data_IF_370582815232
#
_entry.id   IF_370582815232
#
_cell.length_a   1.000
_cell.length_b   1.000
_cell.length_c   1.000
_cell.angle_alpha   90.00
_cell.angle_beta   90.00
_cell.angle_gamma   90.00
#
_symmetry.space_group_name_H-M   'P 1'
#
loop_
_entity.id
_entity.type
_entity.pdbx_description
1 polymer ?
#
# COMPACT_ATOMS: atom_id res chain seq x y z
N UNK A 1 16.69 45.22 4.24
CA UNK A 1 17.97 45.02 3.60
C UNK A 1 19.01 43.87 4.63
N UNK A 2 19.09 44.19 5.50
CA UNK A 2 19.73 44.06 7.05
C UNK A 2 19.45 42.43 7.06
N UNK A 3 18.41 41.88 7.24
CA UNK A 3 18.37 40.36 7.56
C UNK A 3 19.10 39.59 7.08
N UNK A 4 19.42 39.50 5.62
CA UNK A 4 20.03 38.43 5.58
C UNK A 4 21.66 38.78 5.22
N UNK A 5 22.18 40.02 5.94
CA UNK A 5 23.96 40.24 6.32
C UNK A 5 24.00 40.22 7.64
N UNK A 6 22.99 39.84 8.61
CA UNK A 6 23.23 39.94 9.84
C UNK A 6 22.70 38.82 10.87
N UNK A 7 21.93 37.12 10.31
CA UNK A 7 21.16 36.06 10.66
C UNK A 7 19.94 37.06 10.86
N UNK A 8 19.11 35.54 11.47
CA UNK A 8 17.44 35.86 11.87
C UNK A 8 16.27 36.01 11.15
N UNK A 9 15.59 35.45 11.19
CA UNK A 9 14.06 35.70 10.54
C UNK A 9 13.43 37.28 10.81
N UNK A 10 12.93 38.03 10.11
CA UNK A 10 12.36 39.09 10.21
C UNK A 10 10.74 38.79 11.06
N UNK A 11 10.39 39.41 12.04
CA UNK A 11 8.94 38.98 12.84
C UNK A 11 8.13 39.67 11.87
N UNK A 12 8.31 40.33 11.51
CA UNK A 12 7.16 41.30 10.13
C UNK A 12 7.05 40.17 9.01
N UNK A 13 7.96 39.57 8.67
CA UNK A 13 7.89 38.41 7.37
C UNK A 13 6.74 37.24 8.35
N UNK A 14 7.17 36.31 9.23
CA UNK A 14 6.42 35.44 9.61
C UNK A 14 4.70 35.94 10.36
N UNK A 15 5.05 37.31 10.62
CA UNK A 15 3.21 37.88 10.72
C UNK A 15 2.80 38.42 9.98
N UNK A 16 3.41 38.70 8.59
CA UNK A 16 2.96 38.52 6.94
C UNK A 16 2.06 36.89 6.84
N UNK A 17 2.53 35.98 7.09
CA UNK A 17 2.35 34.84 7.25
C UNK A 17 1.23 34.01 7.74
N UNK A 18 0.80 35.32 8.79
CA UNK A 18 -0.08 34.61 9.76
C UNK A 18 -1.67 34.15 9.70
N UNK A 19 -2.14 34.20 8.39
CA UNK A 19 -3.05 33.92 7.90
C UNK A 19 -2.85 32.64 7.65
N UNK A 20 -1.95 31.91 7.26
CA UNK A 20 -1.94 30.22 6.48
C UNK A 20 -1.45 29.62 7.97
N UNK A 21 -0.69 30.08 8.73
CA UNK A 21 -1.01 29.88 10.27
C UNK A 21 -2.07 29.58 11.21
N UNK A 22 -2.66 30.80 11.27
CA UNK A 22 -4.30 30.69 11.63
C UNK A 22 -5.54 29.77 10.90
N UNK A 23 -5.11 29.00 9.61
CA UNK A 23 -5.85 28.19 9.38
C UNK A 23 -5.79 26.94 9.58
N UNK A 24 -4.22 26.51 10.39
CA UNK A 24 -4.23 25.35 11.33
C UNK A 24 -4.36 25.54 12.42
N UNK A 25 -4.25 27.07 12.88
CA UNK A 25 -4.72 27.09 14.65
C UNK A 25 -2.82 26.85 14.89
N UNK A 26 -1.70 26.97 14.18
CA UNK A 26 -0.36 26.99 14.29
C UNK A 26 -0.02 28.33 14.92
N UNK A 27 0.66 28.03 16.25
CA UNK A 27 1.17 28.92 16.82
C UNK A 27 2.77 29.22 16.26
N UNK A 28 2.82 30.29 15.87
CA UNK A 28 4.59 30.04 14.99
C UNK A 28 5.56 30.07 15.78
N UNK A 29 5.12 30.87 17.31
CA UNK A 29 6.03 30.07 18.04
C UNK A 29 6.11 28.88 19.18
N UNK A 30 5.95 27.99 18.18
CA UNK A 30 6.52 26.64 18.32
C UNK A 30 7.25 26.07 17.36
N UNK A 31 7.53 26.95 16.31
CA UNK A 31 8.33 26.65 15.21
C UNK A 31 9.88 27.48 15.53
N UNK A 32 9.53 29.07 16.01
CA UNK A 32 10.42 29.74 15.91
C UNK A 32 10.58 30.60 17.60
N UNK A 33 11.90 31.16 18.02
CA UNK A 33 12.24 31.66 19.41
C UNK A 33 12.58 32.69 19.00
N UNK A 34 12.27 33.92 20.07
CA UNK A 34 12.87 35.20 19.53
C UNK A 34 14.67 35.07 19.97
N UNK A 35 15.43 35.88 19.03
CA UNK A 35 16.70 35.43 18.84
C UNK A 35 17.27 36.98 19.34
N UNK A 36 16.74 38.45 18.71
CA UNK A 36 16.89 39.72 19.09
C UNK A 36 15.69 40.32 18.82
N UNK A 37 15.52 42.08 19.55
CA UNK A 37 14.58 42.73 18.88
C UNK A 37 14.22 42.93 17.21
N UNK A 38 13.08 42.32 17.13
CA UNK A 38 12.97 42.32 15.65
C UNK A 38 13.00 41.19 15.24
N UNK A 39 13.53 40.23 15.45
CA UNK A 39 14.04 38.94 14.69
C UNK A 39 14.14 37.57 15.64
N UNK A 40 13.38 36.88 14.96
CA UNK A 40 13.18 35.41 15.11
C UNK A 40 14.12 34.07 14.45
N UNK A 41 14.40 33.21 15.43
CA UNK A 41 15.12 31.82 15.27
C UNK A 41 14.37 30.79 14.87
N UNK A 42 14.63 29.82 14.14
CA UNK A 42 13.97 28.31 14.04
C UNK A 42 14.62 27.92 15.34
N UNK A 43 13.45 27.05 15.86
CA UNK A 43 14.17 26.56 17.18
C UNK A 43 15.05 25.52 17.15
N UNK A 44 15.76 25.15 17.85
CA UNK A 44 16.80 23.80 17.79
C UNK A 44 16.02 22.98 17.64
N UNK A 45 14.81 22.34 17.53
CA UNK A 45 14.40 21.07 16.96
C UNK A 45 13.97 21.18 15.30
N UNK A 46 14.60 22.03 15.10
CA UNK A 46 14.35 22.41 13.37
C UNK A 46 15.88 23.03 13.06
N UNK A 47 16.48 21.44 12.45
CA UNK A 47 18.04 21.82 12.59
C UNK A 47 18.19 21.77 11.30
N UNK A 48 17.39 21.00 10.31
CA UNK A 48 17.17 20.70 9.08
C UNK A 48 16.06 21.29 8.32
N UNK A 49 15.71 21.33 7.15
CA UNK A 49 14.48 21.57 6.18
C UNK A 49 13.73 20.16 6.38
N UNK A 50 14.42 19.52 6.51
CA UNK A 50 13.41 18.28 6.24
C UNK A 50 12.49 18.09 7.82
N UNK A 51 12.91 18.57 9.15
CA UNK A 51 12.55 18.72 10.00
C UNK A 51 11.57 20.11 10.35
N UNK A 52 11.44 20.64 9.26
CA UNK A 52 10.34 21.53 9.23
C UNK A 52 8.96 21.02 9.28
N UNK A 53 8.89 19.79 7.95
CA UNK A 53 7.94 19.18 7.63
C UNK A 53 7.26 18.17 8.75
N UNK A 54 8.26 17.64 9.75
CA UNK A 54 7.90 16.70 10.67
C UNK A 54 7.51 17.44 11.57
N UNK A 55 8.03 18.70 12.62
CA UNK A 55 7.54 19.59 13.22
C UNK A 55 5.91 19.97 12.67
N UNK A 56 6.18 20.04 12.24
CA UNK A 56 4.74 21.06 11.65
C UNK A 56 3.35 19.68 11.60
N UNK A 57 3.94 18.48 11.03
CA UNK A 57 2.92 17.26 11.38
C UNK A 57 2.76 17.10 12.62
N UNK A 58 3.62 17.19 13.63
CA UNK A 58 3.47 16.97 14.66
C UNK A 58 2.60 17.51 15.52
N UNK A 59 2.35 19.37 14.96
CA UNK A 59 1.86 20.12 15.77
C UNK A 59 -0.23 19.21 16.32
N UNK A 60 -0.37 19.89 17.54
CA UNK A 60 -1.24 18.94 18.24
C UNK A 60 -2.43 19.81 17.24
N UNK A 61 -2.37 21.28 16.79
CA UNK A 61 -3.54 22.10 16.91
C UNK A 61 -3.76 21.53 14.78
N UNK A 62 -2.77 21.61 14.05
CA UNK A 62 -2.54 20.85 13.06
C UNK A 62 -3.18 19.46 12.50
N UNK A 63 -3.27 18.41 13.47
CA UNK A 63 -3.78 17.41 13.83
C UNK A 63 -5.19 17.45 14.11
N UNK A 64 -5.53 18.03 15.13
CA UNK A 64 -6.80 18.76 15.36
C UNK A 64 -8.01 19.09 14.10
N UNK A 65 -7.41 19.98 13.58
CA UNK A 65 -8.50 20.68 12.00
C UNK A 65 -8.61 20.00 11.59
N UNK A 66 -7.32 18.73 10.81
CA UNK A 66 -7.67 17.56 9.92
C UNK A 66 -8.31 16.19 10.39
N UNK A 67 -8.19 16.53 12.08
CA UNK A 67 -9.23 15.49 12.58
C UNK A 67 -10.87 15.99 12.40
N UNK A 68 -10.98 17.41 12.53
CA UNK A 68 -12.13 17.67 12.49
C UNK A 68 -12.91 17.75 10.94
N UNK A 69 -11.92 18.14 10.20
CA UNK A 69 -12.54 18.47 8.33
C UNK A 69 -12.99 16.56 8.41
N UNK A 70 -12.23 15.17 8.43
CA UNK A 70 -12.76 13.93 8.48
C UNK A 70 -14.11 14.24 9.19
N UNK A 71 -14.20 14.85 10.63
CA UNK A 71 -15.48 14.50 11.56
C UNK A 71 -16.66 15.02 10.48
N UNK A 72 -16.14 16.18 10.10
CA UNK A 72 -17.34 17.23 9.56
C UNK A 72 -17.57 16.21 7.92
N UNK A 73 -16.54 15.52 7.03
CA UNK A 73 -17.21 14.37 6.26
C UNK A 73 -17.66 13.65 6.33
N UNK A 74 -17.61 12.74 7.65
CA UNK A 74 -18.17 11.61 8.05
C UNK A 74 -19.97 11.97 8.84
N UNK A 75 -19.96 13.26 9.63
CA UNK A 75 -21.23 13.24 9.80
C UNK A 75 -22.21 14.52 8.83
N UNK A 76 -21.18 14.37 7.66
CA UNK A 76 -22.01 14.39 6.40
C UNK A 76 -22.56 13.22 5.69
N UNK A 77 -21.70 12.52 5.56
CA UNK A 77 -22.20 10.85 4.83
C UNK A 77 -22.68 10.43 5.56
N UNK A 78 -23.00 10.46 6.85
CA UNK A 78 -23.92 9.76 7.35
C UNK A 78 -25.46 9.97 7.19
N UNK A 79 -26.00 11.37 6.55
CA UNK A 79 -27.58 11.75 6.56
C UNK A 79 -27.20 11.52 5.06
N UNK A 80 -25.93 12.22 4.39
CA UNK A 80 -26.23 12.10 2.48
C UNK A 80 -26.23 10.58 2.01
N UNK A 81 -25.75 9.62 2.75
CA UNK A 81 -25.81 8.28 2.03
C UNK A 81 -26.72 7.71 1.83
N UNK A 82 -28.15 8.58 2.89
CA UNK A 82 -29.42 8.15 2.82
C UNK A 82 -30.30 8.96 1.47
N UNK A 83 -29.91 9.87 0.86
CA UNK A 83 -30.28 10.30 -0.39
C UNK A 83 -30.14 9.49 -1.58
N UNK A 84 -28.74 8.86 -1.72
CA UNK A 84 -28.09 7.86 -1.94
C UNK A 84 -29.00 6.69 -2.07
N UNK A 85 -29.32 6.31 -1.88
CA UNK A 85 -30.15 5.53 -1.26
C UNK A 85 -31.70 5.37 -2.01
N UNK A 86 -31.90 6.56 -1.22
CA UNK A 86 -33.87 7.19 -2.38
C UNK A 86 -33.17 7.46 -3.68
N UNK A 87 -31.98 7.33 -4.21
CA UNK A 87 -31.93 7.14 -6.07
C UNK A 87 -33.16 6.52 -6.92
N UNK A 88 -33.13 5.83 -6.41
CA UNK A 88 -34.34 4.58 -6.70
C UNK A 88 -35.61 4.82 -6.91
N UNK A 89 -35.60 5.63 -5.93
CA UNK A 89 -37.64 6.30 -5.82
C UNK A 89 -37.87 7.43 -6.32
N UNK A 90 -37.04 7.99 -7.62
CA UNK A 90 -37.19 8.89 -8.31
C UNK A 90 -37.22 9.97 -8.33
N UNK A 91 -35.75 10.37 -6.86
CA UNK A 91 -35.28 11.86 -7.00
C UNK A 91 -34.10 12.12 -8.10
N UNK A 92 -34.09 12.84 -8.73
CA UNK A 92 -33.50 12.93 -9.77
C UNK A 92 -32.08 13.63 -9.85
N UNK A 93 -31.02 12.83 -10.64
CA UNK A 93 -29.42 13.21 -9.87
C UNK A 93 -29.37 14.84 -10.20
N UNK A 94 -29.68 15.27 -10.76
CA UNK A 94 -28.99 17.39 -10.76
C UNK A 94 -29.42 17.70 -9.63
N UNK A 95 -30.80 17.41 -8.92
CA UNK A 95 -31.51 17.95 -8.05
C UNK A 95 -30.69 17.44 -6.71
N UNK A 96 -29.83 15.85 -6.29
CA UNK A 96 -29.48 14.97 -5.93
C UNK A 96 -27.46 16.19 -5.54
N UNK A 97 -27.23 16.28 -6.90
CA UNK A 97 -26.25 16.84 -7.02
C UNK A 97 -25.92 18.27 -6.22
N UNK A 98 -26.61 18.98 -6.63
CA UNK A 98 -26.77 20.23 -5.74
C UNK A 98 -27.20 20.42 -4.32
N UNK A 99 -27.95 19.41 -3.70
CA UNK A 99 -28.44 19.09 -2.62
C UNK A 99 -26.59 18.94 -1.71
N UNK A 100 -26.31 17.45 -2.44
CA UNK A 100 -24.92 17.15 -1.59
C UNK A 100 -23.92 18.32 -1.46
N UNK A 101 -24.10 18.98 -2.66
CA UNK A 101 -22.60 20.24 -2.81
C UNK A 101 -23.04 21.26 -2.00
N UNK A 102 -24.46 21.25 -1.51
CA UNK A 102 -24.62 22.63 -0.90
C UNK A 102 -24.27 21.98 0.68
N UNK A 103 -25.17 21.37 0.78
CA UNK A 103 -24.67 20.49 2.39
C UNK A 103 -22.89 20.14 2.72
N UNK A 104 -22.54 19.82 1.68
CA UNK A 104 -20.69 19.37 2.01
C UNK A 104 -19.67 20.92 2.34
N UNK A 105 -20.71 21.87 1.49
CA UNK A 105 -19.80 23.33 1.19
C UNK A 105 -20.09 23.62 3.11
N UNK A 106 -21.30 23.56 3.28
CA UNK A 106 -21.88 24.05 4.26
C UNK A 106 -21.16 23.78 5.78
N UNK A 107 -20.72 22.15 5.64
CA UNK A 107 -20.10 21.49 6.32
C UNK A 107 -18.14 21.79 6.60
N UNK A 108 -17.84 21.84 5.56
CA UNK A 108 -16.08 22.16 5.41
C UNK A 108 -15.95 23.89 5.16
N UNK A 109 -16.55 24.45 4.95
CA UNK A 109 -16.20 25.93 4.79
C UNK A 109 -16.06 26.84 5.68
N UNK A 110 -16.67 26.47 6.77
CA UNK A 110 -16.79 26.90 8.25
C UNK A 110 -15.76 26.77 9.18
N UNK A 111 -14.67 25.62 8.64
CA UNK A 111 -13.42 25.06 9.37
C UNK A 111 -12.51 25.86 8.63
N UNK A 112 -12.32 26.82 7.27
CA UNK A 112 -11.93 27.78 7.72
C UNK A 112 -10.05 27.58 7.39
N UNK A 113 -10.07 26.23 6.33
CA UNK A 113 -8.90 25.57 5.83
C UNK A 113 -9.38 25.49 4.36
N UNK A 114 -10.31 25.22 3.81
CA UNK A 114 -11.19 25.12 2.43
C UNK A 114 -11.79 26.41 2.48
N UNK A 115 -11.86 26.88 1.40
CA UNK A 115 -12.50 27.96 0.93
C UNK A 115 -13.37 27.59 0.47
N UNK A 116 -14.58 28.54 -0.23
CA UNK A 116 -15.64 27.87 -1.07
C UNK A 116 -15.54 27.07 -2.25
N UNK A 117 -14.38 27.43 -3.36
CA UNK A 117 -14.08 26.73 -4.49
C UNK A 117 -13.26 25.77 -4.06
N UNK A 118 -12.06 25.36 -2.92
CA UNK A 118 -11.54 24.14 -3.01
C UNK A 118 -12.56 22.94 -2.19
N UNK A 119 -13.55 23.92 -1.53
CA UNK A 119 -14.93 23.18 -0.78
C UNK A 119 -15.56 22.47 -2.20
N UNK A 120 -16.08 23.31 -2.99
CA UNK A 120 -16.78 22.97 -4.33
C UNK A 120 -16.21 21.88 -4.72
N UNK A 121 -14.58 22.07 -5.31
CA UNK A 121 -13.37 20.88 -5.79
C UNK A 121 -13.51 20.14 -5.17
N UNK A 122 -13.51 19.78 -3.59
CA UNK A 122 -13.89 18.02 -3.25
C UNK A 122 -14.96 18.08 -3.86
N UNK A 123 -15.85 18.34 -3.71
CA UNK A 123 -17.29 17.62 -4.26
C UNK A 123 -17.20 17.32 -5.52
N UNK A 124 -16.64 17.97 -6.68
CA UNK A 124 -16.93 17.78 -8.13
C UNK A 124 -15.92 16.76 -8.50
N UNK A 125 -14.98 16.70 -8.22
CA UNK A 125 -13.90 15.68 -8.77
C UNK A 125 -14.61 14.47 -7.96
N UNK A 126 -15.10 14.31 -6.93
CA UNK A 126 -15.56 13.25 -6.08
C UNK A 126 -16.91 12.77 -7.18
N UNK A 127 -17.58 13.70 -7.49
CA UNK A 127 -18.80 13.07 -7.95
C UNK A 127 -18.35 12.62 -9.12
N UNK A 128 -17.79 13.20 -10.06
CA UNK A 128 -17.43 12.84 -10.98
C UNK A 128 -16.92 11.13 -11.24
N UNK A 129 -15.86 11.03 -10.19
CA UNK A 129 -15.70 9.72 -10.41
C UNK A 129 -16.76 8.43 -10.12
N UNK A 130 -17.70 9.21 -9.14
CA UNK A 130 -18.65 8.07 -8.78
C UNK A 130 -20.09 8.38 -10.04
N UNK A 131 -19.79 8.84 -10.56
CA UNK A 131 -21.41 9.28 -11.24
C UNK A 131 -21.88 7.94 -12.52
N UNK A 132 -20.51 6.88 -12.44
CA UNK A 132 -21.08 5.96 -13.30
C UNK A 132 -22.35 4.93 -12.36
N UNK A 133 -21.28 5.02 -11.22
CA UNK A 133 -21.70 4.16 -9.85
C UNK A 133 -23.66 4.17 -10.10
N UNK A 134 -23.64 5.25 -9.85
CA UNK A 134 -24.90 6.15 -9.43
C UNK A 134 -26.01 5.96 -10.59
N UNK A 135 -25.28 5.87 -11.77
CA UNK A 135 -26.03 5.55 -13.01
C UNK A 135 -26.07 4.10 -13.14
N UNK A 136 -25.25 3.28 -12.65
CA UNK A 136 -25.50 1.65 -12.80
C UNK A 136 -26.78 1.21 -11.62
N UNK A 137 -26.35 2.40 -10.18
CA UNK A 137 -27.11 1.77 -8.53
C UNK A 137 -28.80 2.35 -9.18
N UNK A 138 -28.70 3.50 -10.16
CA UNK A 138 -30.21 3.28 -10.44
C UNK A 138 -31.08 2.31 -11.10
N UNK A 139 -30.09 2.05 -12.78
CA UNK A 139 -30.18 1.24 -13.51
C UNK A 139 -30.40 -0.26 -12.88
N UNK A 140 -29.96 -0.98 -12.29
CA UNK A 140 -29.51 -2.04 -11.58
C UNK A 140 -29.60 -2.46 -10.22
N UNK A 141 -29.72 -0.99 -9.24
CA UNK A 141 -29.43 -1.80 -7.70
C UNK A 141 -28.51 -1.98 -7.72
N UNK A 142 -28.09 -2.11 -5.96
CA UNK A 142 -26.72 -2.60 -6.11
C UNK A 142 -26.30 -3.63 -6.12
N UNK A 143 -25.00 -3.30 -7.37
CA UNK A 143 -25.15 -4.70 -8.16
C UNK A 143 -23.11 -4.64 -7.19
N UNK A 144 -23.11 -5.89 -7.56
CA UNK A 144 -21.64 -6.29 -7.00
C UNK A 144 -20.48 -6.15 -8.02
N UNK A 145 -21.13 -6.05 -9.06
CA UNK A 145 -19.80 -5.42 -10.18
C UNK A 145 -19.42 -3.65 -9.85
N UNK A 146 -20.24 -3.05 -8.98
CA UNK A 146 -19.71 -2.00 -8.19
C UNK A 146 -18.99 -1.62 -7.17
N UNK A 147 -18.37 -3.13 -6.53
CA UNK A 147 -17.32 -3.56 -5.41
C UNK A 147 -16.22 -4.03 -5.77
N UNK A 148 -15.36 -3.11 -5.92
CA UNK A 148 -14.07 -3.42 -6.10
C UNK A 148 -13.75 -4.92 -5.19
N UNK A 149 -12.35 -5.72 -5.92
CA UNK A 149 -12.46 -7.19 -5.00
C UNK A 149 -12.08 -6.37 -3.94
N UNK A 150 -10.93 -5.61 -3.78
CA UNK A 150 -10.19 -5.15 -2.13
C UNK A 150 -11.17 -5.00 -0.86
N UNK A 151 -12.44 -4.53 -1.67
CA UNK A 151 -13.65 -4.44 -0.41
C UNK A 151 -14.18 -5.66 -0.25
N UNK A 152 -13.99 -6.54 -1.40
CA UNK A 152 -14.95 -8.10 -0.54
C UNK A 152 -13.55 -9.13 0.16
N UNK A 153 -12.26 -8.69 -0.20
CA UNK A 153 -11.31 -9.32 0.58
C UNK A 153 -11.07 -8.74 1.88
N UNK A 154 -11.43 -7.67 1.74
CA UNK A 154 -11.09 -7.03 3.60
C UNK A 154 -12.26 -6.74 4.04
N UNK A 155 -13.53 -7.43 3.72
CA UNK A 155 -14.75 -7.74 4.35
C UNK A 155 -14.85 -9.13 4.66
N UNK A 156 -14.43 -10.02 3.83
CA UNK A 156 -14.66 -11.73 3.84
C UNK A 156 -13.46 -12.27 4.07
N UNK A 157 -12.35 -12.07 3.18
CA UNK A 157 -11.39 -13.17 2.94
C UNK A 157 -10.04 -12.43 3.10
N UNK A 158 -9.87 -11.34 4.58
CA UNK A 158 -9.13 -11.09 4.63
C UNK A 158 -7.82 -12.14 5.06
N UNK A 159 -8.02 -12.72 5.75
CA UNK A 159 -7.26 -14.29 6.44
C UNK A 159 -6.91 -15.10 4.94
N UNK A 160 -7.61 -15.33 4.20
CA UNK A 160 -6.81 -15.93 2.95
C UNK A 160 -5.62 -14.72 2.08
N UNK A 161 -5.89 -13.65 2.19
CA UNK A 161 -5.05 -12.35 1.81
C UNK A 161 -4.08 -12.39 2.36
N UNK A 162 -3.86 -12.33 3.43
CA UNK A 162 -3.06 -12.43 4.92
C UNK A 162 -2.01 -13.92 4.47
N UNK A 163 -2.67 -14.91 4.50
CA UNK A 163 -2.28 -16.66 3.71
C UNK A 163 -1.20 -15.89 2.80
N UNK A 164 -1.61 -15.79 1.50
CA UNK A 164 -1.14 -14.88 0.47
C UNK A 164 0.38 -13.82 0.46
N UNK A 165 0.27 -13.04 1.01
CA UNK A 165 1.23 -11.97 1.69
C UNK A 165 2.62 -12.53 2.34
N UNK A 166 2.02 -13.58 3.38
CA UNK A 166 3.02 -14.85 3.79
C UNK A 166 3.55 -15.12 3.22
N UNK A 167 3.00 -15.79 1.93
CA UNK A 167 3.39 -16.70 1.63
C UNK A 167 4.33 -15.66 -0.07
N UNK A 168 4.00 -14.94 -0.17
CA UNK A 168 4.78 -14.29 -1.00
C UNK A 168 6.20 -13.50 -0.63
N UNK A 169 6.08 -13.10 1.07
CA UNK A 169 7.09 -13.20 1.83
C UNK A 169 7.93 -14.23 2.07
N UNK A 170 7.73 -15.24 2.76
CA UNK A 170 8.45 -16.75 2.22
C UNK A 170 9.32 -16.94 1.21
N UNK A 171 8.78 -16.44 -0.12
CA UNK A 171 9.21 -16.68 -1.34
C UNK A 171 10.20 -15.80 -1.98
N UNK A 172 9.80 -14.21 -1.38
CA UNK A 172 11.27 -13.24 -1.21
C UNK A 172 12.36 -14.04 -0.36
N UNK A 173 12.11 -14.06 0.57
CA UNK A 173 13.15 -14.45 1.96
C UNK A 173 13.63 -16.18 0.52
N UNK A 174 13.19 -16.39 0.76
CA UNK A 174 13.76 -17.93 0.09
C UNK A 174 14.80 -17.76 -1.30
N UNK A 175 14.05 -16.54 -1.57
CA UNK A 175 15.14 -16.29 -2.92
C UNK A 175 15.92 -14.82 -2.89
N UNK A 176 16.49 -14.68 -1.82
CA UNK A 176 17.20 -14.30 -0.92
C UNK A 176 18.23 -15.28 -0.38
N UNK A 177 18.02 -15.96 0.43
CA UNK A 177 18.79 -17.41 0.42
C UNK A 177 19.29 -17.66 -0.56
N UNK A 178 18.72 -17.67 -1.67
CA UNK A 178 18.97 -18.73 -3.02
C UNK A 178 20.39 -17.84 -3.75
N UNK A 179 20.23 -16.59 -3.77
CA UNK A 179 21.18 -15.67 -4.28
C UNK A 179 22.13 -15.65 -3.26
N UNK A 180 22.24 -15.41 -1.75
CA UNK A 180 23.41 -16.00 -0.87
C UNK A 180 24.46 -17.43 -0.99
N UNK A 181 23.36 -18.57 -1.42
CA UNK A 181 24.11 -19.45 -1.84
C UNK A 181 24.72 -19.83 -3.19
N UNK A 182 24.26 -19.00 -3.93
CA UNK A 182 24.75 -18.74 -5.11
C UNK A 182 26.27 -18.02 -5.64
N UNK A 183 26.39 -17.29 -4.92
CA UNK A 183 27.47 -16.29 -4.21
C UNK A 183 28.26 -17.32 -3.42
N UNK A 184 28.31 -18.10 -2.57
CA UNK A 184 29.19 -19.16 -1.94
C UNK A 184 29.62 -20.24 -2.52
N UNK A 185 28.58 -20.94 -3.74
CA UNK A 185 28.76 -21.64 -4.35
C UNK A 185 29.81 -20.86 -5.46
N UNK A 186 29.60 -20.06 -5.84
CA UNK A 186 30.24 -19.65 -7.05
C UNK A 186 31.95 -19.15 -6.40
N UNK A 187 32.05 -18.80 -5.38
CA UNK A 187 33.65 -18.72 -4.54
C UNK A 187 34.16 -20.05 -4.53
N UNK A 188 33.56 -21.08 -4.14
CA UNK A 188 33.89 -22.65 -3.78
C UNK A 188 33.97 -23.48 -5.04
N UNK A 189 33.44 -23.22 -6.03
CA UNK A 189 33.59 -23.01 -7.52
C UNK A 189 34.87 -22.47 -8.53
N UNK A 190 35.39 -21.20 -7.36
CA UNK A 190 36.21 -20.36 -8.49
C UNK A 190 35.40 -20.12 -9.51
N UNK A 191 34.48 -19.78 -9.72
CA UNK A 191 33.70 -19.38 -10.86
C UNK A 191 34.01 -17.81 -11.59
N UNK A 192 34.67 -17.65 -12.37
CA UNK A 192 34.59 -16.30 -13.11
C UNK A 192 34.06 -16.36 -13.61
N UNK A 193 32.65 -15.54 -14.17
CA UNK A 193 31.99 -15.21 -14.97
C UNK A 193 32.81 -14.36 -16.09
N UNK A 194 32.55 -14.09 -17.15
CA UNK A 194 33.04 -13.14 -18.32
C UNK A 194 32.01 -12.10 -17.69
N UNK A 195 32.49 -10.60 -18.52
CA UNK A 195 32.03 -9.76 -18.49
C UNK A 195 30.65 -9.44 -18.90
N UNK A 196 29.97 -9.76 -19.83
CA UNK A 196 28.55 -10.29 -19.82
C UNK A 196 27.68 -11.34 -19.11
N UNK A 197 28.49 -12.31 -18.49
CA UNK A 197 27.22 -13.20 -18.04
C UNK A 197 26.95 -12.88 -16.39
N UNK A 198 25.63 -13.03 -16.56
CA UNK A 198 24.82 -13.36 -15.21
C UNK A 198 25.12 -14.04 -14.56
N UNK A 199 25.85 -14.39 -13.40
CA UNK A 199 25.69 -15.39 -12.64
C UNK A 199 23.92 -15.94 -12.05
N UNK A 200 23.65 -17.10 -12.59
CA UNK A 200 22.46 -17.59 -12.02
C UNK A 200 22.79 -18.91 -11.56
N UNK A 201 21.62 -19.31 -10.35
CA UNK A 201 21.68 -20.76 -10.07
C UNK A 201 21.86 -22.01 -10.84
N UNK A 202 21.15 -21.86 -12.26
CA UNK A 202 21.48 -22.60 -12.82
C UNK A 202 22.86 -22.76 -13.78
N UNK A 203 23.86 -21.65 -14.16
CA UNK A 203 24.81 -21.22 -14.17
C UNK A 203 26.14 -22.09 -13.07
N UNK A 204 26.17 -21.59 -11.80
CA UNK A 204 26.69 -22.53 -11.07
C UNK A 204 26.58 -23.77 -10.38
N UNK A 205 25.10 -23.99 -10.92
CA UNK A 205 24.79 -25.73 -10.59
C UNK A 205 25.58 -26.51 -11.49
N UNK A 206 25.52 -25.80 -12.92
CA UNK A 206 26.20 -26.54 -14.01
C UNK A 206 28.11 -26.80 -13.75
N UNK A 207 28.68 -25.61 -13.43
CA UNK A 207 29.99 -25.56 -12.85
C UNK A 207 30.49 -26.35 -12.21
N UNK A 208 29.10 -26.49 -10.76
CA UNK A 208 29.24 -27.47 -9.74
C UNK A 208 29.36 -28.95 -9.70
N UNK A 209 28.54 -28.97 -11.24
CA UNK A 209 28.79 -30.30 -11.75
C UNK A 209 29.36 -30.97 -12.36
N UNK A 210 30.15 -30.33 -13.25
CA UNK A 210 31.37 -30.04 -14.05
C UNK A 210 32.53 -30.86 -12.99
N UNK A 211 33.26 -29.92 -11.85
CA UNK A 211 33.92 -30.10 -11.08
C UNK A 211 33.95 -31.30 -10.08
N UNK A 212 32.68 -31.70 -10.01
CA UNK A 212 31.68 -32.92 -8.97
C UNK A 212 32.56 -34.10 -10.15
N UNK A 213 31.84 -34.29 -11.07
CA UNK A 213 32.23 -35.01 -12.17
C UNK A 213 33.82 -35.61 -12.26
N UNK A 214 34.47 -34.39 -12.65
CA UNK A 214 36.27 -34.67 -12.47
C UNK A 214 36.57 -34.85 -11.65
N UNK A 215 36.30 -34.94 -10.32
CA UNK A 215 37.01 -35.05 -8.60
C UNK A 215 36.54 -36.63 -8.40
N UNK A 216 35.47 -37.57 -9.06
CA UNK A 216 34.83 -38.32 -8.72
C UNK A 216 35.59 -39.60 -8.26
N UNK A 217 36.55 -39.88 -9.09
CA UNK A 217 37.33 -40.84 -9.48
C UNK A 217 38.72 -40.60 -8.38
N UNK A 218 38.58 -39.23 -7.71
CA UNK A 218 39.62 -39.24 -7.25
C UNK A 218 39.74 -39.86 -5.56
N UNK A 219 40.85 -40.83 -5.26
CA UNK A 219 41.02 -41.43 -3.85
C UNK A 219 42.17 -40.08 -2.53
N UNK A 220 42.59 -39.29 -2.67
CA UNK A 220 43.33 -38.79 -2.08
C UNK A 220 42.31 -37.74 -0.69
N UNK A 221 43.14 -37.44 -0.03
CA UNK A 221 42.14 -37.25 0.87
C UNK A 221 41.22 -35.51 1.06
N UNK A 222 42.10 -34.64 0.42
CA UNK A 222 41.83 -33.26 -0.07
C UNK A 222 41.27 -33.01 -1.20
N UNK A 223 40.99 -34.01 -2.10
CA UNK A 223 39.69 -34.41 -3.16
C UNK A 223 38.64 -35.12 -2.55
N UNK A 224 38.83 -35.44 -1.99
CA UNK A 224 37.42 -35.90 -1.25
C UNK A 224 36.97 -35.23 -0.61
N UNK A 225 37.60 -34.07 0.48
CA UNK A 225 37.03 -33.39 1.23
C UNK A 225 36.33 -31.86 0.15
N UNK A 226 37.21 -31.75 -0.86
CA UNK A 226 36.41 -30.71 -1.90
C UNK A 226 35.20 -31.13 -2.81
N UNK A 227 35.39 -32.77 -3.33
CA UNK A 227 34.04 -32.94 -3.64
C UNK A 227 32.65 -32.91 -2.35
N UNK A 228 33.31 -33.26 -1.34
CA UNK A 228 32.20 -33.41 -0.55
C UNK A 228 31.89 -31.79 -0.20
N UNK A 229 32.56 -30.50 -0.60
CA UNK A 229 31.84 -28.98 -0.22
C UNK A 229 31.16 -28.90 -1.54
N UNK A 230 31.83 -29.07 -2.30
CA UNK A 230 30.77 -28.96 -3.80
C UNK A 230 29.60 -29.33 -3.41
N UNK A 231 29.29 -31.12 -3.51
CA UNK A 231 28.67 -31.71 -3.38
C UNK A 231 27.25 -31.08 -2.45
N UNK A 232 28.10 -30.69 -1.57
CA UNK A 232 27.18 -29.78 0.14
C UNK A 232 26.18 -28.43 -0.96
N UNK A 233 26.99 -27.40 -1.44
CA UNK A 233 26.59 -26.19 -2.24
C UNK A 233 25.74 -26.74 -2.97
N UNK A 234 25.78 -27.56 -4.09
CA UNK A 234 24.60 -28.25 -4.98
C UNK A 234 23.67 -28.57 -4.38
N UNK A 235 23.43 -28.83 -3.54
CA UNK A 235 22.25 -29.80 -2.48
C UNK A 235 21.93 -28.65 -2.26
N UNK A 236 22.71 -27.69 -1.82
CA UNK A 236 22.03 -26.08 -0.67
C UNK A 236 21.41 -25.66 -1.94
N UNK A 237 21.87 -25.25 -3.04
CA UNK A 237 21.36 -24.33 -3.85
C UNK A 237 19.57 -25.31 -4.52
N UNK A 238 19.98 -26.37 -4.61
CA UNK A 238 18.82 -27.55 -5.44
C UNK A 238 17.83 -27.73 -4.15
N UNK A 239 17.79 -28.11 -3.11
CA UNK A 239 16.85 -27.60 -2.10
C UNK A 239 16.19 -26.65 -2.00
N UNK A 240 17.08 -24.94 -2.26
CA UNK A 240 16.63 -23.73 -1.89
C UNK A 240 15.36 -23.45 -2.80
N UNK A 241 15.93 -23.81 -4.03
CA UNK A 241 14.91 -23.93 -5.68
C UNK A 241 13.73 -24.92 -5.53
N UNK A 242 14.09 -25.96 -4.89
CA UNK A 242 12.90 -27.25 -4.43
C UNK A 242 11.83 -26.46 -3.94
N UNK A 243 12.66 -25.63 -2.36
CA UNK A 243 11.43 -24.97 -1.17
C UNK A 243 10.66 -23.78 -2.18
N UNK A 244 11.50 -22.69 -3.05
CA UNK A 244 10.34 -21.68 -3.82
C UNK A 244 9.50 -21.88 -4.50
N UNK A 245 9.87 -22.94 -5.59
CA UNK A 245 8.90 -24.02 -6.32
C UNK A 245 7.66 -24.73 -5.50
N UNK A 246 7.75 -25.43 -4.43
CA UNK A 246 7.08 -25.67 -3.36
C UNK A 246 5.97 -24.51 -2.93
N UNK A 247 6.74 -23.23 -2.71
CA UNK A 247 5.74 -22.37 -2.13
C UNK A 247 5.14 -21.54 -3.30
N UNK A 248 5.44 -21.73 -4.17
CA UNK A 248 4.82 -21.19 -5.92
C UNK A 248 3.61 -21.65 -5.77
N UNK A 249 3.61 -23.17 -5.94
CA UNK A 249 2.65 -24.22 -5.84
C UNK A 249 1.81 -23.89 -5.24
N UNK A 250 1.89 -23.54 -3.91
CA UNK A 250 1.43 -23.64 -2.63
C UNK A 250 0.61 -22.08 -2.84
N UNK A 251 1.23 -20.99 -2.77
CA UNK A 251 0.60 -19.56 -3.49
C UNK A 251 -0.19 -19.74 -4.69
N UNK A 252 0.01 -20.28 -5.93
CA UNK A 252 -1.30 -20.63 -6.98
C UNK A 252 -2.09 -20.97 -6.41
N UNK A 253 -2.20 -21.81 -5.82
CA UNK A 253 -3.39 -22.75 -5.36
C UNK A 253 -4.58 -22.08 -4.17
N UNK A 254 -3.80 -21.24 -3.35
CA UNK A 254 -4.30 -19.87 -2.52
C UNK A 254 -4.91 -19.22 -3.29
N UNK A 255 -4.54 -18.51 -4.34
CA UNK A 255 -4.85 -17.39 -5.41
C UNK A 255 -6.07 -17.51 -5.79
N UNK A 256 -5.81 -18.98 -6.59
CA UNK A 256 -7.17 -19.38 -7.26
C UNK A 256 -7.89 -20.30 -6.49
N UNK A 257 -7.97 -20.17 -5.08
CA UNK A 257 -9.05 -20.75 -4.25
C UNK A 257 -9.61 -19.54 -3.88
N UNK A 258 -9.21 -18.15 -3.86
CA UNK A 258 -9.38 -16.88 -3.31
C UNK A 258 -10.34 -16.51 -4.56
N UNK A 259 -9.72 -16.42 -5.39
CA UNK A 259 -10.45 -16.13 -6.99
C UNK A 259 -11.49 -16.85 -6.89
N UNK A 260 -11.88 -18.04 -6.98
CA UNK A 260 -13.05 -18.81 -6.45
C UNK A 260 -14.02 -18.61 -5.61
N UNK A 261 -13.40 -18.36 -4.21
CA UNK A 261 -14.48 -17.55 -3.25
C UNK A 261 -15.18 -16.11 -3.52
N UNK A 262 -14.32 -15.15 -4.20
CA UNK A 262 -14.40 -14.03 -4.64
C UNK A 262 -15.75 -13.88 -6.07
N UNK A 263 -15.71 -14.91 -6.53
CA UNK A 263 -16.65 -15.41 -7.61
C UNK A 263 -17.86 -15.87 -6.99
N UNK A 264 -17.67 -16.82 -6.12
CA UNK A 264 -19.06 -17.60 -5.37
C UNK A 264 -19.49 -16.65 -4.65
N UNK A 265 -18.79 -15.89 -4.17
CA UNK A 265 -19.52 -14.44 -3.38
C UNK A 265 -20.37 -13.67 -4.04
N UNK A 266 -19.59 -13.36 -5.10
CA UNK A 266 -20.28 -12.05 -6.10
C UNK A 266 -21.83 -13.17 -6.70
N UNK A 267 -21.51 -13.74 -7.22
CA UNK A 267 -22.52 -14.75 -8.37
C UNK A 267 -23.32 -16.10 -7.64
N UNK A 268 -23.08 -16.19 -6.53
CA UNK A 268 -23.42 -17.23 -6.12
C UNK A 268 -22.84 -19.13 -6.51
N UNK A 269 -23.53 -20.22 -6.54
CA UNK A 269 -22.84 -21.12 -6.91
C UNK A 269 -23.76 -21.53 -8.24
N UNK A 270 -24.88 -20.87 -8.86
CA UNK A 270 -25.78 -22.24 -9.90
C UNK A 270 -24.95 -21.71 -11.25
N UNK A 271 -24.14 -20.59 -11.74
CA UNK A 271 -23.52 -20.70 -12.94
C UNK A 271 -22.18 -21.75 -13.02
N UNK A 272 -22.09 -22.03 -11.91
CA UNK A 272 -20.86 -22.88 -11.36
C UNK A 272 -21.11 -24.57 -11.28
N UNK A 273 -22.35 -24.74 -11.08
CA UNK A 273 -22.76 -25.75 -11.36
C UNK A 273 -23.92 -26.45 -12.62
N UNK A 274 -24.25 -25.29 -13.86
CA UNK A 274 -24.95 -25.23 -14.57
C UNK A 274 -24.43 -26.29 -15.69
N UNK A 275 -23.23 -26.45 -15.89
CA UNK A 275 -22.55 -27.05 -16.70
C UNK A 275 -22.67 -28.39 -16.30
N UNK A 276 -22.16 -28.50 -15.12
CA UNK A 276 -21.79 -29.82 -14.31
C UNK A 276 -23.14 -30.23 -14.37
N UNK A 277 -24.08 -29.82 -14.10
CA UNK A 277 -25.51 -30.44 -13.84
C UNK A 277 -26.05 -30.99 -15.67
N UNK A 278 -25.80 -29.88 -16.94
CA UNK A 278 -25.66 -30.25 -17.55
C UNK A 278 -25.36 -31.72 -18.07
N UNK A 279 -24.20 -31.64 -18.13
CA UNK A 279 -23.09 -33.19 -18.29
C UNK A 279 -23.99 -34.46 -17.30
N UNK A 280 -24.42 -34.20 -16.23
CA UNK A 280 -24.72 -35.17 -15.54
C UNK A 280 -26.46 -35.64 -16.34
N UNK A 281 -27.17 -34.49 -17.02
CA UNK A 281 -28.51 -34.46 -17.51
C UNK A 281 -28.23 -35.88 -18.73
N UNK A 282 -26.95 -35.55 -19.58
CA UNK A 282 -26.79 -36.05 -20.73
C UNK A 282 -26.03 -37.25 -20.26
N UNK A 283 -25.25 -37.58 -19.57
CA UNK A 283 -25.26 -39.16 -18.50
C UNK A 283 -26.17 -39.56 -18.13
N UNK A 284 -27.31 -39.31 -17.53
CA UNK A 284 -28.28 -39.91 -17.63
C UNK A 284 -29.07 -40.14 -18.52
N UNK A 285 -29.52 -39.53 -19.70
CA UNK A 285 -29.91 -39.75 -20.47
C UNK A 285 -29.07 -40.84 -21.61
N UNK A 286 -27.74 -40.89 -21.47
CA UNK A 286 -26.78 -42.22 -22.19
C UNK A 286 -27.15 -43.20 -21.20
N UNK A 287 -26.97 -43.53 -20.27
CA UNK A 287 -27.56 -45.01 -19.34
C UNK A 287 -28.72 -45.33 -19.47
N UNK A 288 -29.90 -44.44 -19.88
CA UNK A 288 -30.94 -44.96 -19.63
C UNK A 288 -31.33 -45.77 -21.04
N UNK A 289 -30.33 -45.82 -21.96
CA UNK A 289 -29.88 -46.46 -23.10
C UNK A 289 -29.28 -47.61 -23.45
N UNK A 290 -28.52 -47.90 -22.36
CA UNK A 290 -27.62 -49.20 -22.26
C UNK A 290 -28.44 -50.44 -21.61
N UNK A 291 -27.50 -51.42 -22.01
CA UNK A 291 -28.32 -52.56 -20.95
C UNK A 291 -27.12 -53.37 -20.63
N UNK A 292 -27.40 -53.23 -19.11
CA UNK A 292 -26.71 -54.03 -18.11
C UNK A 292 -25.75 -55.10 -18.41
N UNK A 293 -26.53 -55.61 -18.93
CA UNK A 293 -26.76 -57.40 -19.07
C UNK A 293 -25.54 -57.45 -20.26
N UNK A 294 -25.59 -56.13 -21.53
CA UNK A 294 -24.51 -56.41 -22.38
C UNK A 294 -22.94 -55.82 -22.08
N UNK A 295 -22.30 -57.27 -22.43
CA UNK A 295 -20.71 -56.49 -21.46
C UNK A 295 -20.27 -55.56 -21.85
N UNK A 296 -20.62 -55.30 -23.32
CA UNK A 296 -19.77 -53.65 -23.67
C UNK A 296 -20.45 -52.63 -23.43
N UNK A 297 -22.07 -52.80 -23.24
CA UNK A 297 -22.57 -51.00 -22.32
C UNK A 297 -22.32 -51.20 -20.92
N UNK A 298 -22.05 -52.63 -20.58
CA UNK A 298 -21.78 -52.06 -18.72
C UNK A 298 -20.78 -51.94 -18.20
N UNK A 299 -19.28 -52.16 -19.37
CA UNK A 299 -18.24 -51.16 -19.18
C UNK A 299 -18.74 -49.59 -19.61
N UNK A 300 -19.65 -49.23 -20.08
CA UNK A 300 -19.76 -47.12 -20.54
C UNK A 300 -20.39 -47.18 -19.33
N UNK A 301 -21.42 -48.16 -19.13
CA UNK A 301 -22.29 -47.85 -17.72
C UNK A 301 -20.96 -47.25 -16.67
N UNK A 302 -20.21 -47.97 -16.06
CA UNK A 302 -19.39 -48.31 -15.48
C UNK A 302 -18.06 -46.68 -15.62
N UNK A 303 -17.83 -46.95 -16.99
CA UNK A 303 -16.84 -45.45 -17.00
C UNK A 303 -18.09 -44.04 -16.72
N UNK A 304 -19.37 -44.48 -16.99
CA UNK A 304 -20.24 -43.06 -17.14
C UNK A 304 -20.58 -42.43 -15.48
N UNK A 305 -20.54 -43.83 -15.14
CA UNK A 305 -20.98 -43.50 -13.34
C UNK A 305 -19.96 -43.02 -13.05
N UNK A 306 -18.60 -43.00 -12.83
CA UNK A 306 -17.10 -42.51 -12.38
C UNK A 306 -17.51 -41.02 -13.02
N UNK A 307 -17.72 -40.63 -14.23
CA UNK A 307 -17.31 -39.84 -14.67
C UNK A 307 -18.80 -38.54 -14.17
N UNK A 308 -19.77 -39.11 -14.00
CA UNK A 308 -20.93 -38.48 -12.65
C UNK A 308 -20.55 -38.71 -11.15
N UNK A 309 -20.00 -39.52 -11.07
CA UNK A 309 -19.24 -39.12 -9.43
C UNK A 309 -18.29 -37.93 -9.29
N UNK A 310 -17.66 -38.09 -10.50
CA UNK A 310 -16.80 -36.46 -10.06
C UNK A 310 -17.42 -35.06 -10.34
N UNK A 311 -18.48 -35.43 -11.40
CA UNK A 311 -19.18 -33.88 -11.45
C UNK A 311 -20.16 -33.42 -10.45
N UNK A 312 -21.01 -34.76 -9.71
CA UNK A 312 -21.40 -34.55 -8.68
C UNK A 312 -20.57 -33.85 -7.18
N UNK A 313 -19.54 -34.52 -6.89
CA UNK A 313 -18.37 -34.50 -5.97
C UNK A 313 -17.70 -32.59 -6.46
N UNK A 314 -17.55 -32.35 -7.42
CA UNK A 314 -17.78 -30.68 -8.44
C UNK A 314 -18.46 -30.15 -7.66
N UNK A 315 -19.77 -30.05 -8.17
CA UNK A 315 -21.26 -29.52 -7.66
C UNK A 315 -20.88 -29.36 -5.90
N UNK A 316 -20.64 -30.36 -5.19
CA UNK A 316 -20.38 -30.66 -3.61
C UNK A 316 -19.39 -29.68 -3.04
N UNK A 317 -18.47 -29.78 -3.42
CA UNK A 317 -17.37 -28.99 -3.36
C UNK A 317 -17.78 -27.29 -3.52
N UNK A 318 -18.83 -27.27 -4.69
CA UNK A 318 -18.83 -25.65 -5.05
C UNK A 318 -19.77 -25.44 -4.04
N UNK A 319 -20.82 -26.21 -3.55
CA UNK A 319 -21.70 -25.70 -2.37
C UNK A 319 -21.19 -26.14 -1.07
N UNK A 320 -20.06 -26.56 -0.57
CA UNK A 320 -19.13 -26.15 0.19
C UNK A 320 -18.71 -25.36 0.60
N UNK A 321 -18.00 -24.68 -0.45
CA UNK A 321 -17.16 -23.49 -0.18
C UNK A 321 -18.14 -22.15 -0.20
N UNK A 322 -19.16 -22.30 -1.21
CA UNK A 322 -20.34 -21.16 -0.93
C UNK A 322 -21.08 -21.47 0.80
N UNK A 323 -20.87 -22.64 1.36
CA UNK A 323 -21.44 -22.72 2.98
C UNK A 323 -20.39 -21.62 3.74
N UNK A 324 -19.36 -22.39 3.37
CA UNK A 324 -18.43 -21.73 4.49
C UNK A 324 -17.60 -20.08 4.25
N UNK A 325 -18.41 -19.81 3.01
CA UNK A 325 -17.90 -18.21 2.79
C UNK A 325 -19.56 -17.32 3.10
N UNK A 326 -20.27 -17.81 3.93
CA UNK A 326 -21.45 -17.69 3.79
C UNK A 326 -22.97 -17.20 3.19
N UNK A 327 -22.12 -17.85 2.19
CA UNK A 327 -23.50 -17.79 0.92
C UNK A 327 -22.80 -16.39 -0.10
N UNK A 328 -24.17 -16.11 -1.11
CA UNK A 328 -23.84 -15.35 -2.07
C UNK A 328 -24.14 -13.83 -1.44
N UNK A 329 -23.62 -13.00 -2.09
CA UNK A 329 -23.30 -11.36 -1.66
C UNK A 329 -25.37 -10.91 -1.45
N UNK A 330 -25.47 -10.99 0.04
CA UNK A 330 -26.89 -9.90 0.02
C UNK A 330 -27.05 -8.94 -0.97
N UNK A 331 -27.91 -8.15 -1.09
CA UNK A 331 -28.34 -6.98 -1.22
C UNK A 331 -28.04 -5.88 -0.23
N UNK A 332 -28.27 -6.02 0.76
CA UNK A 332 -27.42 -5.44 1.91
C UNK A 332 -26.22 -5.29 2.07
N UNK A 333 -25.46 -6.36 2.33
CA UNK A 333 -24.03 -6.22 1.84
C UNK A 333 -23.17 -5.75 1.31
N UNK A 334 -23.83 -5.64 -0.45
CA UNK A 334 -23.69 -5.11 -1.74
C UNK A 334 -23.89 -3.57 -1.24
N UNK A 335 -24.90 -3.37 -0.90
CA UNK A 335 -25.24 -1.63 -0.64
C UNK A 335 -24.29 -1.24 0.46
N UNK A 336 -24.00 -1.64 1.60
CA UNK A 336 -23.22 -1.47 2.64
C UNK A 336 -21.70 -1.42 1.52
N UNK A 337 -20.97 -2.51 1.26
CA UNK A 337 -20.01 -2.19 0.65
C UNK A 337 -19.55 -0.95 -0.53
N UNK A 338 -20.79 -0.83 -1.45
CA UNK A 338 -20.97 0.23 -2.46
C UNK A 338 -20.86 1.66 -1.45
N UNK A 339 -21.59 1.80 -0.83
CA UNK A 339 -21.83 3.25 -0.13
C UNK A 339 -20.31 3.09 0.65
N UNK A 340 -19.69 2.27 1.35
CA UNK A 340 -18.25 2.69 1.80
C UNK A 340 -17.30 2.97 0.78
N UNK A 341 -17.69 1.93 -0.37
CA UNK A 341 -16.42 2.55 -1.80
C UNK A 341 -16.87 4.08 -2.18
N UNK A 342 -17.91 4.98 -2.29
CA UNK A 342 -18.69 5.93 -1.98
C UNK A 342 -18.11 6.86 -1.69
N UNK A 343 -17.89 6.59 -0.06
CA UNK A 343 -17.50 7.09 1.01
C UNK A 343 -15.58 7.52 0.99
N UNK A 344 -15.08 6.20 0.82
CA UNK A 344 -13.88 6.16 0.97
C UNK A 344 -13.05 7.32 -0.10
N UNK A 345 -13.52 6.95 -1.74
CA UNK A 345 -13.41 8.31 -3.02
C UNK A 345 -13.55 9.78 -2.00
N UNK A 346 -14.58 10.31 -1.52
CA UNK A 346 -14.88 11.57 -0.98
C UNK A 346 -13.63 11.74 0.39
N UNK A 347 -13.29 10.61 0.79
CA UNK A 347 -12.56 10.94 1.96
C UNK A 347 -11.21 10.92 1.47
N UNK A 348 -10.99 10.77 0.19
CA UNK A 348 -9.62 10.34 -0.35
C UNK A 348 -9.55 11.78 -1.04
N UNK A 349 -10.08 12.62 -1.92
CA UNK A 349 -10.39 13.82 -2.41
C UNK A 349 -10.14 15.17 -0.95
N UNK A 350 -11.29 14.90 0.02
CA UNK A 350 -10.58 15.98 1.18
C UNK A 350 -9.54 15.69 1.36
N UNK A 351 -8.92 14.56 1.73
CA UNK A 351 -6.88 14.26 2.10
C UNK A 351 -6.77 15.14 1.17
N UNK A 352 -6.69 14.96 -0.29
CA UNK A 352 -5.99 15.80 -1.38
C UNK A 352 -5.62 17.04 -1.28
N UNK A 353 -6.81 17.65 -1.02
CA UNK A 353 -6.90 18.94 -0.76
C UNK A 353 -6.47 19.16 0.72
N UNK A 354 -6.82 18.76 1.71
CA UNK A 354 -5.85 19.04 2.95
C UNK A 354 -4.44 19.17 2.96
N UNK A 355 -3.94 17.83 1.86
CA UNK A 355 -2.52 17.54 2.00
C UNK A 355 -1.97 18.91 1.04
N UNK A 356 -2.67 19.41 0.26
CA UNK A 356 -2.09 20.38 -0.91
C UNK A 356 -2.48 21.73 0.04
N UNK A 357 -3.32 21.86 0.98
CA UNK A 357 -2.99 22.99 2.10
C UNK A 357 -1.41 22.89 3.11
N UNK A 358 -1.46 21.42 3.76
CA UNK A 358 -0.20 21.45 4.19
C UNK A 358 0.58 21.63 3.64
N UNK A 359 0.81 21.70 2.50
CA UNK A 359 2.29 21.66 1.44
C UNK A 359 2.21 23.25 1.37
N UNK A 360 1.09 23.83 1.40
CA UNK A 360 1.61 25.53 1.49
C UNK A 360 2.09 25.85 2.60
N UNK A 361 1.52 25.65 3.88
CA UNK A 361 1.96 26.29 5.36
C UNK A 361 3.57 25.59 5.72
N UNK A 362 4.16 24.49 4.35
CA UNK A 362 5.11 24.18 4.74
C UNK A 362 5.97 24.82 3.72
N UNK A 363 5.92 25.01 2.50
CA UNK A 363 6.23 25.74 1.73
C UNK A 363 6.49 27.27 2.20
N UNK A 364 5.65 27.69 3.01
CA UNK A 364 5.72 29.07 3.67
C UNK A 364 7.09 29.32 5.14
N UNK A 365 7.06 28.07 5.62
CA UNK A 365 7.84 28.39 6.12
C UNK A 365 9.44 27.43 5.74
N UNK A 366 9.68 27.07 4.75
CA UNK A 366 10.66 26.04 4.08
C UNK A 366 11.61 27.42 2.97
N UNK A 367 10.36 28.47 2.96
CA UNK A 367 11.26 29.67 2.06
C UNK A 367 11.77 30.51 3.18
N UNK A 368 11.29 30.37 4.30
CA UNK A 368 11.88 31.30 5.42
C UNK A 368 13.43 30.76 5.65
N UNK A 369 13.45 29.45 5.67
CA UNK A 369 14.57 28.70 6.03
C UNK A 369 15.64 28.94 5.02
N UNK A 370 15.62 28.49 3.85
CA UNK A 370 15.95 28.92 2.75
C UNK A 370 17.00 30.54 2.63
N UNK A 371 15.89 31.44 3.09
CA UNK A 371 15.96 32.92 3.10
C UNK A 371 16.70 33.25 4.70
N UNK A 372 17.38 32.07 5.28
CA UNK A 372 17.37 32.83 6.44
C UNK A 372 18.26 32.16 7.24
N UNK A 373 17.69 30.72 7.56
CA UNK A 373 18.84 29.88 8.20
C UNK A 373 20.31 29.46 7.53
N UNK A 374 20.71 29.34 6.34
CA UNK A 374 21.98 29.46 5.93
C UNK A 374 22.88 30.26 6.17
N UNK A 375 22.32 32.03 6.06
CA UNK A 375 22.59 32.78 6.07
C UNK A 375 23.27 32.99 7.36
N UNK A 376 22.40 32.19 8.74
CA UNK A 376 22.55 32.62 9.91
C UNK A 376 23.56 31.83 10.26
N UNK A 377 23.99 30.04 10.16
CA UNK A 377 24.94 29.31 10.40
C UNK A 377 26.69 30.28 9.77
N UNK A 378 26.44 30.58 8.51
CA UNK A 378 27.47 30.86 8.08
C UNK A 378 27.86 32.48 8.50
N UNK A 379 27.59 33.02 9.38
CA UNK A 379 27.58 34.03 10.21
C UNK A 379 28.02 33.60 11.85
N UNK A 380 27.37 32.72 12.39
CA UNK A 380 27.84 31.35 13.44
C UNK A 380 29.17 31.49 13.32
N UNK A 381 29.48 30.80 11.77
CA UNK A 381 31.11 30.11 11.60
C UNK A 381 32.18 30.81 11.76
N UNK A 382 31.44 31.95 11.05
CA UNK A 382 32.43 33.38 11.06
C UNK A 382 32.78 33.84 12.32
N UNK A 383 32.27 34.05 13.19
CA UNK A 383 31.61 34.25 14.52
C UNK A 383 32.99 33.71 15.26
N UNK A 384 32.86 32.01 15.54
CA UNK A 384 33.59 31.35 16.25
C UNK A 384 35.15 31.45 15.50
N UNK A 385 35.33 31.52 14.35
CA UNK A 385 36.38 31.77 14.15
C UNK A 385 37.06 33.33 14.22
N UNK A 386 36.56 34.29 14.17
CA UNK A 386 37.15 35.41 15.26
C UNK A 386 37.58 35.44 16.36
N UNK A 387 36.31 34.82 17.27
CA UNK A 387 36.49 34.51 18.09
C UNK A 387 37.62 33.59 18.74
N UNK A 388 37.93 32.72 18.00
CA UNK A 388 39.32 31.39 17.98
C UNK A 388 40.64 32.52 17.94
N UNK A 389 40.07 33.34 16.80
CA UNK A 389 41.06 34.15 16.31
C UNK A 389 41.81 35.14 17.47
N UNK A 390 40.69 35.47 18.19
CA UNK A 390 41.15 36.87 19.11
C UNK A 390 41.49 35.50 20.23
N UNK A 391 41.27 34.59 20.66
CA UNK A 391 41.87 34.10 21.65
C UNK A 391 43.20 33.77 21.32
N UNK A 392 43.84 33.41 20.41
CA UNK A 392 45.05 32.93 20.53
C UNK A 392 45.73 34.20 19.87
N UNK A 393 45.53 35.36 19.47
CA UNK A 393 45.81 37.04 19.40
C UNK A 393 45.91 37.09 21.35
N UNK A 394 45.09 36.66 22.61
CA UNK A 394 45.27 37.27 23.63
C UNK A 394 46.06 36.17 24.48
N UNK A 395 46.32 35.05 24.10
CA UNK A 395 47.17 33.80 24.44
C UNK A 395 48.63 34.59 24.24
N UNK A 396 48.85 35.03 22.95
CA UNK A 396 50.21 35.78 22.16
C UNK A 396 50.29 36.87 23.25
N UNK A 397 49.28 37.79 23.53
CA UNK A 397 50.00 39.01 24.52
C UNK A 397 50.00 38.91 25.90
N UNK A 398 50.39 37.85 26.21
CA UNK A 398 50.43 36.76 27.92
C UNK A 398 49.21 37.37 28.78
N UNK A 399 48.22 37.80 28.11
CA UNK A 399 46.89 38.26 29.21
C UNK A 399 46.04 37.32 30.04
N UNK A 400 46.93 36.45 29.86
CA UNK A 400 46.28 35.24 31.05
C UNK A 400 47.18 34.81 32.04
N UNK A 401 48.40 35.80 32.49
CA UNK A 401 48.70 35.79 33.81
C UNK A 401 48.34 37.09 34.62
N UNK A 402 47.87 36.94 35.03
CA UNK A 402 47.99 37.62 36.86
C UNK A 402 46.45 37.95 37.25
N UNK A 403 46.09 36.84 37.99
CA UNK A 403 44.78 36.88 38.82
C UNK A 403 44.77 35.75 39.67
N UNK A 404 45.26 35.88 40.42
CA UNK A 404 45.41 35.25 42.15
C UNK A 404 43.90 35.39 43.09
#
# INVERSE_FOLDING_TARGET
MQAHQIGGIPEDEVAARGNTFARFGIDPGTLFDPERPGYLAFREQIDAKPAIKIRLEAEPALQQVIASHRAALEAWWSVARDDFAQLRDGKKMPDVRLELLTTLKGKLVPLGVLDEFKSAGVFVNWWQQIRYDLKTIISIGWHHSLIPDEYLIAEFFQAESDEIEALEAKISEAQGELAEAVETAQEVAAYEPDEDEKVTAAVIKKALKELIDDLQESTGASALKELKNLKDQDKAITAIEKRIKDLKTTLKARADELELKLQLKRLGSDDFKAESRELIQQADAQLAGLDPKDKTDNRKITAINKDKETLVARIARTDAILSEIGGQLSEEEARRLILKKIYDIARTELERYLNAEKRVITQAVENLWDKYAVSSRSLEAEREETLKTLDDFLKGLEYHAHGH
#
